data_IF_801608468532
#
_entry.id   IF_801608468532
#
_cell.length_a   1.000
_cell.length_b   1.000
_cell.length_c   1.000
_cell.angle_alpha   90.00
_cell.angle_beta   90.00
_cell.angle_gamma   90.00
#
_symmetry.space_group_name_H-M   'P 1'
#
loop_
_entity.id
_entity.type
_entity.pdbx_description
1 polymer ?
#
# COMPACT_ATOMS: atom_id res chain seq x y z
N UNK A 1 -3.19 5.70 -9.34
CA UNK A 1 -1.17 4.32 -9.04
C UNK A 1 -1.50 4.01 -9.95
N UNK A 2 0.20 3.97 -10.23
CA UNK A 2 0.52 3.27 -11.63
C UNK A 2 1.19 1.93 -11.00
N UNK A 3 0.64 1.07 -10.72
CA UNK A 3 1.34 -0.46 -10.04
C UNK A 3 1.37 -1.35 -11.31
N UNK A 4 3.07 -1.93 -11.57
CA UNK A 4 3.34 -2.62 -12.41
C UNK A 4 3.24 -3.89 -11.88
N UNK A 5 3.76 -5.37 -12.57
CA UNK A 5 4.24 -6.34 -12.64
C UNK A 5 5.31 -6.19 -11.88
N UNK A 6 6.07 -7.12 -10.04
CA UNK A 6 7.11 -6.75 -9.33
C UNK A 6 6.57 -6.07 -8.51
N UNK A 7 5.87 -4.94 -8.11
CA UNK A 7 5.83 -4.18 -7.62
C UNK A 7 5.08 -4.76 -6.07
N UNK A 8 5.34 -4.55 -4.79
CA UNK A 8 5.10 -4.96 -3.75
C UNK A 8 3.88 -4.12 -3.08
N UNK A 9 2.67 -4.64 -3.09
CA UNK A 9 1.55 -3.98 -2.49
C UNK A 9 0.68 -4.77 -1.24
N UNK A 10 0.03 -4.40 -0.75
CA UNK A 10 -0.93 -4.68 0.84
C UNK A 10 -2.42 -4.91 0.10
N UNK A 11 -3.37 -5.13 0.53
CA UNK A 11 -4.92 -4.80 0.99
C UNK A 11 -4.77 -3.55 1.82
N UNK A 12 -5.98 -2.86 1.27
CA UNK A 12 -6.26 -1.62 1.68
C UNK A 12 -6.84 -2.12 3.17
N UNK A 13 -6.91 -1.72 4.27
CA UNK A 13 -7.72 -2.36 5.20
C UNK A 13 -9.40 -1.56 5.31
N UNK A 14 -9.53 -0.91 4.44
CA UNK A 14 -11.25 -0.26 4.15
C UNK A 14 -11.54 -1.05 3.21
N UNK A 15 -11.10 -1.68 1.80
CA UNK A 15 -11.51 -2.45 0.75
C UNK A 15 -12.75 -3.30 1.21
N UNK A 16 -13.80 -3.29 0.08
CA UNK A 16 -15.00 -4.45 0.64
C UNK A 16 -14.39 -5.76 0.43
N UNK A 17 -13.28 -5.77 -0.12
CA UNK A 17 -12.55 -6.84 -0.60
C UNK A 17 -12.26 -7.61 0.89
N UNK A 18 -11.27 -6.65 1.51
CA UNK A 18 -10.93 -7.13 2.95
C UNK A 18 -12.17 -7.67 3.99
N UNK A 19 -13.13 -7.41 3.63
CA UNK A 19 -14.24 -7.77 4.63
C UNK A 19 -14.99 -8.99 4.28
N UNK A 20 -14.61 -9.41 2.82
CA UNK A 20 -15.41 -10.68 1.99
C UNK A 20 -14.83 -12.08 3.16
N UNK A 21 -14.09 -11.60 3.97
CA UNK A 21 -13.61 -12.82 5.16
C UNK A 21 -11.63 -13.71 4.12
N UNK A 22 -11.22 -14.35 5.68
CA UNK A 22 -10.29 -14.82 5.56
C UNK A 22 -9.53 -15.83 4.49
N UNK A 23 -10.93 -16.46 3.95
CA UNK A 23 -10.73 -17.89 3.20
C UNK A 23 -10.56 -17.24 1.38
N UNK A 24 -10.31 -16.37 0.84
CA UNK A 24 -9.72 -16.38 0.09
C UNK A 24 -9.12 -14.67 -0.38
N UNK A 25 -8.89 -13.60 0.77
CA UNK A 25 -8.33 -12.50 1.29
C UNK A 25 -7.24 -12.58 1.99
N UNK A 26 -5.73 -12.60 1.70
CA UNK A 26 -5.04 -12.89 3.06
C UNK A 26 -5.02 -11.00 3.89
N UNK A 27 -5.32 -11.32 5.23
CA UNK A 27 -5.37 -9.97 5.59
C UNK A 27 -3.84 -9.95 6.24
N UNK A 28 -3.48 -8.50 6.28
CA UNK A 28 -2.32 -7.85 6.56
C UNK A 28 -1.13 -8.61 6.20
N UNK A 29 -1.22 -9.10 4.99
CA UNK A 29 0.42 -9.68 4.28
C UNK A 29 0.32 -9.04 3.16
N UNK A 30 1.24 -8.58 2.75
CA UNK A 30 2.28 -8.01 1.27
C UNK A 30 2.07 -9.37 0.25
N UNK A 31 2.10 -9.09 -0.90
CA UNK A 31 2.00 -9.27 -1.74
C UNK A 31 3.07 -8.63 -3.06
N UNK A 32 2.88 -9.59 -3.85
CA UNK A 32 3.59 -8.92 -5.50
C UNK A 32 2.72 -8.93 -6.66
N UNK A 33 2.73 -8.15 -7.39
CA UNK A 33 2.37 -8.25 -8.14
C UNK A 33 2.64 -9.10 -9.25
N UNK A 34 1.88 -10.44 -9.99
CA UNK A 34 2.82 -10.83 -11.04
C UNK A 34 1.63 -10.67 -12.45
N UNK A 35 0.68 -10.09 -12.69
CA UNK A 35 0.27 -9.46 -13.57
C UNK A 35 -0.03 -8.31 -13.35
N UNK A 36 -0.44 -7.29 -14.64
CA UNK A 36 -1.18 -6.00 -14.79
C UNK A 36 -1.58 -6.16 -16.02
N UNK A 37 -3.54 -5.64 -15.86
CA UNK A 37 -3.97 -5.78 -17.24
C UNK A 37 -4.96 -4.66 -17.05
N UNK A 38 -4.99 -3.84 -18.45
CA UNK A 38 -5.94 -2.83 -18.30
C UNK A 38 -7.12 -3.32 -18.88
N UNK A 39 -8.43 -3.47 -18.09
CA UNK A 39 -9.65 -3.62 -18.58
C UNK A 39 -10.55 -2.70 -19.41
N UNK A 40 -11.06 -2.64 -20.28
CA UNK A 40 -11.97 -2.05 -21.25
C UNK A 40 -13.30 -2.13 -20.94
N UNK A 41 -13.84 -3.34 -19.76
CA UNK A 41 -15.04 -3.35 -19.82
C UNK A 41 -15.71 -2.89 -18.70
N UNK A 42 -15.01 -1.78 -17.80
CA UNK A 42 -15.74 -1.17 -16.97
C UNK A 42 -14.68 -0.24 -16.67
N UNK A 43 -15.32 1.30 -17.39
CA UNK A 43 -14.37 2.15 -16.35
C UNK A 43 -12.41 2.23 -16.35
N UNK A 44 -11.85 2.03 -17.73
CA UNK A 44 -10.48 1.94 -17.89
C UNK A 44 -9.79 1.44 -16.86
N UNK A 45 -10.76 0.32 -15.67
CA UNK A 45 -10.10 0.10 -14.82
C UNK A 45 -8.77 -0.95 -14.63
N UNK A 46 -7.84 -0.96 -13.98
CA UNK A 46 -6.74 -1.64 -13.85
C UNK A 46 -6.77 -3.24 -13.49
N UNK A 47 -6.28 -3.85 -13.66
CA UNK A 47 -6.70 -5.34 -12.61
C UNK A 47 -5.25 -5.93 -12.47
N UNK A 48 -5.13 -6.02 -11.33
CA UNK A 48 -3.93 -6.75 -10.60
C UNK A 48 -3.60 -8.11 -10.59
N UNK A 49 -3.27 -9.43 -10.65
CA UNK A 49 -3.30 -10.39 -9.61
C UNK A 49 -2.14 -10.49 -9.09
N UNK A 50 -2.31 -11.11 -8.06
CA UNK A 50 -0.93 -11.10 -7.13
C UNK A 50 -0.64 -12.04 -6.41
N UNK A 51 0.22 -12.40 -5.91
CA UNK A 51 0.76 -12.98 -5.43
C UNK A 51 1.21 -12.82 -4.07
N UNK A 52 0.43 -14.10 -2.85
CA UNK A 52 0.34 -13.46 -1.49
C UNK A 52 1.90 -13.77 -0.60
N UNK A 53 2.59 -13.23 0.08
CA UNK A 53 3.43 -13.79 1.02
C UNK A 53 3.27 -15.31 1.85
N UNK A 54 1.79 -15.41 1.66
CA UNK A 54 1.48 -16.65 2.32
C UNK A 54 1.12 -17.93 1.71
N UNK A 55 1.65 -17.80 0.19
CA UNK A 55 2.04 -18.52 -0.81
C UNK A 55 0.32 -18.74 -1.99
N UNK A 56 -0.73 -17.62 -1.33
CA UNK A 56 -1.92 -17.88 -1.93
C UNK A 56 -1.81 -16.95 -3.61
N UNK A 57 -2.33 -17.16 -4.49
CA UNK A 57 -2.57 -16.45 -5.66
C UNK A 57 -3.73 -16.36 -6.01
N UNK A 58 -4.32 -15.41 -5.58
CA UNK A 58 -6.04 -15.17 -6.00
C UNK A 58 -6.23 -14.51 -7.36
N UNK A 59 -7.49 -14.27 -7.26
CA UNK A 59 -8.38 -12.99 -8.75
C UNK A 59 -7.33 -12.23 -8.96
N UNK A 60 -8.54 -11.08 -9.58
CA UNK A 60 -7.48 -9.70 -10.06
C UNK A 60 -8.45 -8.67 -9.08
N UNK A 61 -7.06 -7.95 -8.57
CA UNK A 61 -7.88 -6.89 -7.75
C UNK A 61 -7.87 -5.58 -8.26
N UNK A 62 -8.52 -4.42 -8.12
CA UNK A 62 -8.45 -3.21 -8.32
C UNK A 62 -7.97 -2.17 -7.85
N UNK A 63 -7.34 -1.02 -8.37
CA UNK A 63 -6.74 0.05 -7.85
C UNK A 63 -7.63 0.72 -6.34
N UNK A 64 -8.72 0.30 -6.12
CA UNK A 64 -9.30 0.72 -4.70
C UNK A 64 -9.37 -0.19 -3.67
N UNK A 65 -8.75 -1.41 -4.37
CA UNK A 65 -8.73 -2.49 -3.20
C UNK A 65 -7.08 -2.98 -3.13
N UNK A 66 -6.40 -2.29 -3.16
CA UNK A 66 -4.77 -2.05 -3.19
C UNK A 66 -4.06 -1.02 -2.60
N UNK A 67 -3.08 -0.89 -2.27
CA UNK A 67 -2.09 -0.34 -2.00
C UNK A 67 -0.57 -0.45 -1.85
N UNK A 68 0.66 0.11 -2.26
CA UNK A 68 1.89 -0.23 -2.16
C UNK A 68 2.03 -0.32 -0.56
N UNK A 69 2.78 -1.56 -0.63
CA UNK A 69 2.76 -2.55 0.97
C UNK A 69 3.60 -1.29 2.04
N UNK A 70 4.18 -0.07 1.71
CA UNK A 70 4.34 0.74 2.85
C UNK A 70 3.41 1.43 3.44
N UNK A 71 2.67 1.75 2.27
CA UNK A 71 1.45 3.19 2.65
C UNK A 71 0.51 2.99 4.08
N UNK A 72 0.43 2.19 4.51
CA UNK A 72 -0.33 1.93 5.68
C UNK A 72 0.66 1.84 6.93
N UNK A 73 2.06 1.11 7.05
CA UNK A 73 3.02 1.89 7.80
C UNK A 73 3.29 3.30 8.25
N UNK A 74 3.39 3.71 6.41
CA UNK A 74 3.65 5.70 6.45
C UNK A 74 2.23 6.22 7.42
N UNK A 75 1.04 5.62 7.21
CA UNK A 75 -0.43 6.50 8.15
C UNK A 75 0.10 5.92 9.70
N UNK A 76 0.47 4.55 10.12
CA UNK A 76 0.58 4.58 11.61
C UNK A 76 1.96 5.21 11.70
N UNK A 77 2.72 5.56 11.04
CA UNK A 77 3.96 6.61 11.78
C UNK A 77 3.70 8.43 11.58
N UNK A 78 2.96 8.30 10.36
CA UNK A 78 2.22 10.19 10.50
C UNK A 78 1.41 10.09 11.98
N UNK A 79 0.49 9.15 12.04
CA UNK A 79 -0.36 9.14 13.84
C UNK A 79 0.06 9.01 15.20
N UNK A 80 2.03 8.22 14.58
CA UNK A 80 2.94 8.25 16.24
C UNK A 80 3.75 10.07 16.10
N UNK A 81 4.17 10.30 15.00
CA UNK A 81 4.63 11.80 15.12
C UNK A 81 3.00 13.22 15.53
N UNK A 82 3.36 13.05 17.20
CA UNK A 82 2.28 14.00 17.18
C UNK A 82 3.56 14.53 18.50
N UNK A 83 3.63 15.59 17.98
CA UNK A 83 3.96 16.73 18.48
C UNK A 83 4.07 17.83 17.90
N UNK A 84 4.39 18.90 19.26
CA UNK A 84 4.28 20.35 18.43
C UNK A 84 5.16 21.12 17.75
N UNK A 85 6.55 20.00 17.67
CA UNK A 85 7.61 20.52 16.98
C UNK A 85 7.78 19.35 16.21
N UNK A 86 7.19 18.91 15.07
CA UNK A 86 6.99 17.91 14.20
C UNK A 86 6.55 18.20 12.94
N UNK A 87 5.89 19.38 12.96
CA UNK A 87 5.13 19.52 11.83
C UNK A 87 5.79 19.65 10.36
N UNK A 88 6.86 20.04 10.03
CA UNK A 88 7.91 19.34 8.87
C UNK A 88 7.75 18.06 8.29
N UNK A 89 7.46 17.15 9.15
CA UNK A 89 7.65 15.57 9.32
C UNK A 89 6.36 15.35 8.76
N UNK A 90 5.18 16.10 9.66
CA UNK A 90 3.69 15.36 9.87
C UNK A 90 3.96 15.80 8.34
N UNK A 91 3.97 17.03 7.81
CA UNK A 91 4.14 17.14 6.55
C UNK A 91 4.38 16.79 5.25
N UNK A 92 5.25 16.10 5.66
CA UNK A 92 6.16 15.75 4.74
C UNK A 92 5.94 14.04 4.64
N UNK A 93 5.31 13.27 5.46
CA UNK A 93 4.61 12.23 5.65
C UNK A 93 3.13 12.43 5.09
N UNK A 94 2.57 13.21 5.36
CA UNK A 94 1.06 13.89 4.62
C UNK A 94 1.48 13.74 3.39
N UNK A 95 2.40 13.93 2.62
CA UNK A 95 2.91 14.34 1.34
C UNK A 95 3.17 12.66 0.64
N UNK A 96 4.10 11.62 1.39
CA UNK A 96 4.31 10.54 1.09
C UNK A 96 2.94 9.69 0.42
N UNK A 97 1.69 9.79 1.90
CA UNK A 97 0.37 8.80 2.07
C UNK A 97 -0.35 9.63 0.90
N UNK A 98 -0.54 10.88 0.00
CA UNK A 98 -1.36 11.21 -0.94
C UNK A 98 -0.49 11.25 -2.17
N UNK A 99 0.87 11.01 -2.24
CA UNK A 99 1.45 10.67 -3.74
C UNK A 99 1.43 9.38 -4.51
N UNK A 100 0.70 9.09 -5.21
CA UNK A 100 0.46 7.99 -6.15
C UNK A 100 1.66 7.24 -6.67
N UNK A 101 2.57 7.55 -6.50
CA UNK A 101 3.77 7.39 -7.06
C UNK A 101 4.75 6.27 -6.07
N UNK A 102 5.38 5.44 -6.62
CA UNK A 102 6.36 4.35 -5.71
C UNK A 102 7.01 5.61 -4.98
N UNK A 103 7.17 5.15 -3.49
CA UNK A 103 8.33 6.08 -2.95
C UNK A 103 9.85 5.63 -3.18
N UNK A 104 10.73 6.88 -3.34
CA UNK A 104 12.30 6.48 -3.54
C UNK A 104 12.49 5.57 -1.83
N UNK A 105 13.85 5.10 -2.42
CA UNK A 105 14.54 4.03 -1.77
C UNK A 105 15.13 5.25 -0.27
N UNK A 106 15.38 6.29 -0.94
CA UNK A 106 15.86 7.83 0.13
C UNK A 106 14.37 7.60 0.75
N UNK A 107 13.23 8.15 0.54
CA UNK A 107 11.85 8.12 1.14
C UNK A 107 11.49 7.28 1.72
N UNK A 108 11.69 5.84 1.54
CA UNK A 108 11.48 4.35 2.64
C UNK A 108 12.76 4.44 3.83
N UNK A 109 13.85 5.03 3.57
CA UNK A 109 14.89 4.90 4.57
C UNK A 109 14.26 6.08 5.53
N UNK A 110 13.76 7.41 5.05
CA UNK A 110 13.79 8.64 5.83
C UNK A 110 12.07 7.90 6.52
N UNK A 111 11.56 7.12 6.64
CA UNK A 111 10.29 6.48 6.93
C UNK A 111 10.91 5.68 7.84
N UNK A 112 11.53 4.68 7.73
CA UNK A 112 12.19 3.91 8.47
C UNK A 112 13.12 4.58 9.93
N UNK A 113 13.84 5.46 9.83
CA UNK A 113 14.65 6.17 10.41
C UNK A 113 13.62 7.02 11.75
N UNK A 114 12.76 7.13 10.83
CA UNK A 114 11.44 8.34 11.82
C UNK A 114 10.77 7.05 12.69
N UNK A 115 10.38 6.08 11.71
CA UNK A 115 10.01 5.05 12.75
C UNK A 115 10.50 4.31 14.13
N UNK A 116 12.15 4.46 13.82
CA UNK A 116 13.02 3.81 15.01
C UNK A 116 13.23 5.08 15.87
N UNK A 117 13.05 6.35 15.38
CA UNK A 117 12.84 7.44 16.48
C UNK A 117 11.52 7.73 17.34
N UNK A 118 10.20 7.20 16.53
CA UNK A 118 9.19 7.42 17.65
C UNK A 118 8.39 6.13 17.64
N UNK A 119 9.42 4.85 17.78
CA UNK A 119 8.61 3.53 18.98
C UNK A 119 9.10 3.31 19.84
#
# INVERSE_FOLDING_TARGET
MNLKSGDKVRLKKNSNISNIGNKFNPLNTNGIIIVSKLTKLVKSTHRYKIKWDNGVTNGFYGDDEIEHWYIEPVKELFKKVISPYSGSIQLYLKHLIEDENPLTDEQLDRCRYWWGYYS
#
